data_IF_292190720631
#
_entry.id   IF_292190720631
#
_cell.length_a   1.000
_cell.length_b   1.000
_cell.length_c   1.000
_cell.angle_alpha   90.00
_cell.angle_beta   90.00
_cell.angle_gamma   90.00
#
_symmetry.space_group_name_H-M   'P 1'
#
loop_
_entity.id
_entity.type
_entity.pdbx_description
1 polymer ?
#
# COMPACT_ATOMS: atom_id res chain seq x y z
N UNK A 1 4.30 19.80 2.12
CA UNK A 1 3.98 20.32 3.73
C UNK A 1 3.41 18.85 4.18
N UNK A 2 3.58 17.89 5.64
CA UNK A 2 3.05 16.97 5.88
C UNK A 2 1.95 17.29 6.96
N UNK A 3 0.26 17.17 6.72
CA UNK A 3 -0.78 17.21 7.82
C UNK A 3 -0.76 16.13 8.77
N UNK A 4 -0.93 16.24 9.95
CA UNK A 4 -1.22 14.91 10.91
C UNK A 4 -2.51 15.38 11.80
N UNK A 5 -3.55 14.65 11.88
CA UNK A 5 -4.28 14.43 12.94
C UNK A 5 -5.20 13.40 13.34
N UNK A 6 -5.59 12.89 14.34
CA UNK A 6 -6.51 11.44 14.13
C UNK A 6 -8.15 11.71 13.91
N UNK A 7 -8.48 9.89 13.54
CA UNK A 7 -9.47 9.82 12.87
C UNK A 7 -9.74 9.25 13.59
N UNK A 8 -11.08 8.33 13.57
CA UNK A 8 -11.88 6.86 14.02
C UNK A 8 -11.85 6.34 13.63
N UNK A 9 -10.97 4.70 13.66
CA UNK A 9 -11.03 4.16 13.17
C UNK A 9 -10.88 2.71 13.84
N UNK A 10 -11.83 1.58 13.08
CA UNK A 10 -12.79 0.50 13.10
C UNK A 10 -11.91 -0.77 13.92
N UNK A 11 -10.81 -1.22 14.61
CA UNK A 11 -9.96 -1.51 15.21
C UNK A 11 -10.63 -3.30 15.83
N UNK A 12 -9.90 -3.96 15.93
CA UNK A 12 -10.23 -5.58 16.23
C UNK A 12 -11.22 -5.27 17.04
N UNK A 13 -10.88 -4.42 18.69
CA UNK A 13 -11.52 -4.56 19.74
C UNK A 13 -12.22 -3.29 20.01
N UNK A 14 -13.20 -2.72 18.83
CA UNK A 14 -14.02 -1.24 18.69
C UNK A 14 -13.39 -0.53 18.29
N UNK A 15 -13.41 0.58 18.40
CA UNK A 15 -12.72 2.05 18.01
C UNK A 15 -12.12 2.40 18.41
N UNK A 16 -10.69 3.01 17.62
CA UNK A 16 -9.39 3.38 17.76
C UNK A 16 -9.72 4.96 17.58
N UNK A 17 -8.63 5.53 18.15
CA UNK A 17 -8.33 6.74 17.50
C UNK A 17 -6.65 6.29 16.19
N UNK A 18 -6.61 6.60 15.63
CA UNK A 18 -5.46 6.70 14.21
C UNK A 18 -4.97 7.73 14.13
N UNK A 19 -3.62 7.78 14.10
CA UNK A 19 -3.13 9.36 13.37
C UNK A 19 -3.29 8.88 12.32
N UNK A 20 -3.21 9.87 10.80
CA UNK A 20 -3.60 9.90 9.31
C UNK A 20 -2.28 11.41 8.92
N UNK A 21 -1.74 11.16 8.49
CA UNK A 21 -0.73 11.90 7.51
C UNK A 21 -1.25 12.28 6.05
N UNK A 22 -0.92 13.38 6.06
CA UNK A 22 -1.14 13.72 4.46
C UNK A 22 -0.19 14.92 4.05
N UNK A 23 0.41 14.25 3.12
CA UNK A 23 1.87 15.10 2.31
C UNK A 23 0.32 15.80 1.45
N UNK A 24 1.03 16.93 1.28
CA UNK A 24 0.84 18.21 -0.21
C UNK A 24 1.54 18.16 -1.11
N UNK A 25 1.43 18.03 -2.34
CA UNK A 25 2.77 18.06 -3.06
C UNK A 25 2.97 20.15 -2.94
N UNK A 26 4.55 20.36 -3.21
CA UNK A 26 5.08 21.49 -3.68
C UNK A 26 4.16 23.02 -3.99
N UNK A 27 3.36 22.69 -4.94
CA UNK A 27 2.64 23.55 -5.42
C UNK A 27 1.53 23.56 -5.29
N UNK A 28 0.50 23.16 -4.17
CA UNK A 28 -0.42 22.97 -3.98
C UNK A 28 -1.25 23.80 -3.19
N UNK A 29 -0.52 24.62 -3.01
CA UNK A 29 -1.11 26.54 -1.94
C UNK A 29 -0.52 27.19 -3.28
N UNK A 30 0.61 27.04 -4.09
CA UNK A 30 0.59 28.06 -5.44
C UNK A 30 -0.05 28.07 -6.20
N UNK A 31 -1.19 26.52 -6.28
CA UNK A 31 -1.99 26.61 -7.72
C UNK A 31 -3.94 26.31 -7.02
N UNK A 32 -4.05 27.04 -6.91
CA UNK A 32 -5.35 26.74 -5.95
C UNK A 32 -6.03 25.77 -6.44
N UNK A 33 -5.79 26.53 -8.36
CA UNK A 33 -7.35 25.42 -9.26
C UNK A 33 -6.51 24.09 -9.53
N UNK A 34 -5.99 23.37 -8.98
CA UNK A 34 -4.80 22.44 -9.48
C UNK A 34 -5.53 21.31 -8.22
N UNK A 35 -5.78 19.93 -9.01
CA UNK A 35 -6.58 18.86 -8.61
C UNK A 35 -5.05 17.60 -8.49
N UNK A 36 -5.23 16.52 -7.67
CA UNK A 36 -4.15 15.75 -7.69
C UNK A 36 -4.63 14.19 -7.11
N UNK A 37 -3.86 13.35 -8.38
CA UNK A 37 -3.96 11.57 -7.96
C UNK A 37 -4.13 11.37 -5.94
N UNK A 38 -4.49 10.80 -5.81
CA UNK A 38 -3.95 10.31 -4.51
C UNK A 38 -3.87 9.02 -4.51
N UNK A 39 -1.98 8.66 -3.22
CA UNK A 39 -1.98 7.68 -3.36
C UNK A 39 -1.82 7.42 -1.59
N UNK A 40 -2.89 6.61 -1.53
CA UNK A 40 -3.64 5.73 0.40
C UNK A 40 -2.21 5.02 0.74
N UNK A 41 -1.50 4.99 1.64
CA UNK A 41 -0.78 4.12 2.16
C UNK A 41 -0.82 3.75 3.52
N UNK A 42 -0.68 2.17 3.46
CA UNK A 42 -0.78 1.92 4.73
C UNK A 42 0.56 2.05 5.72
N UNK A 43 0.23 1.99 7.26
CA UNK A 43 1.36 2.02 7.94
C UNK A 43 1.74 3.61 8.18
N UNK A 44 1.00 4.28 8.32
CA UNK A 44 1.05 5.47 8.02
C UNK A 44 2.74 6.43 8.99
N UNK A 45 2.39 5.56 9.97
CA UNK A 45 3.55 6.00 11.21
C UNK A 45 5.02 5.97 10.27
N UNK A 46 5.10 4.79 9.01
CA UNK A 46 6.52 4.72 8.72
C UNK A 46 6.91 5.61 7.62
N UNK A 47 5.94 6.43 6.84
CA UNK A 47 5.89 6.63 5.82
C UNK A 47 6.52 8.19 5.48
N UNK A 48 6.83 9.01 6.20
CA UNK A 48 6.88 10.17 6.58
C UNK A 48 8.18 10.60 7.78
N UNK A 49 8.16 10.19 8.73
CA UNK A 49 9.32 11.03 9.82
C UNK A 49 9.65 10.22 10.54
N UNK A 50 11.06 9.82 10.63
CA UNK A 50 12.06 8.83 11.57
C UNK A 50 11.44 8.76 12.99
N UNK A 51 11.44 9.89 13.79
CA UNK A 51 10.71 10.06 15.07
C UNK A 51 9.40 9.18 14.99
N UNK A 52 8.29 9.19 14.11
CA UNK A 52 7.37 8.38 13.93
C UNK A 52 7.17 7.07 14.12
N UNK A 53 8.50 6.63 13.02
CA UNK A 53 8.41 5.42 12.21
C UNK A 53 8.99 4.32 13.41
N UNK A 54 7.94 3.28 13.52
CA UNK A 54 8.14 1.63 14.50
C UNK A 54 9.19 1.26 14.80
N UNK A 55 10.19 1.72 13.77
CA UNK A 55 11.87 0.80 14.07
C UNK A 55 12.67 2.28 13.79
N UNK A 56 12.15 3.59 14.29
CA UNK A 56 12.87 5.02 14.04
C UNK A 56 13.57 4.70 12.90
N UNK A 57 12.95 4.55 11.86
CA UNK A 57 13.66 4.86 10.22
C UNK A 57 12.17 4.62 9.42
N UNK A 58 11.74 5.62 8.63
CA UNK A 58 10.86 6.20 8.00
C UNK A 58 11.08 5.79 6.17
N UNK A 59 9.83 5.80 4.91
CA UNK A 59 10.83 5.79 4.24
C UNK A 59 10.92 7.08 3.23
N UNK A 60 10.73 7.91 4.64
CA UNK A 60 11.36 9.37 4.11
C UNK A 60 10.87 10.17 2.62
N UNK A 61 9.49 9.80 2.61
CA UNK A 61 8.71 9.90 0.86
C UNK A 61 8.30 11.39 0.99
N UNK A 62 8.21 11.96 1.99
CA UNK A 62 7.81 13.56 2.00
C UNK A 62 9.02 14.57 0.96
N UNK A 63 10.35 14.26 1.76
CA UNK A 63 11.54 14.82 0.80
C UNK A 63 11.74 14.18 -0.41
N UNK A 64 11.61 12.71 -1.06
CA UNK A 64 11.99 11.83 -1.89
C UNK A 64 10.69 13.26 -3.08
N UNK A 65 9.35 13.65 -2.50
CA UNK A 65 8.34 13.76 -3.22
C UNK A 65 8.47 15.39 -3.37
N UNK A 66 8.83 16.01 -2.64
CA UNK A 66 9.21 17.36 -2.21
C UNK A 66 10.65 17.64 -3.44
N UNK A 67 11.53 16.39 -4.01
CA UNK A 67 12.81 17.09 -4.35
C UNK A 67 12.85 16.72 -5.82
N UNK A 68 11.27 15.68 -6.30
CA UNK A 68 10.90 15.29 -7.07
C UNK A 68 9.96 15.73 -8.16
N UNK A 69 9.73 16.99 -7.35
CA UNK A 69 7.83 17.75 -7.69
C UNK A 69 7.51 16.90 -7.74
N UNK A 70 6.88 15.87 -7.56
CA UNK A 70 5.70 14.48 -7.74
C UNK A 70 4.54 15.16 -7.26
N UNK A 71 3.62 15.43 -8.52
CA UNK A 71 2.62 16.15 -8.40
C UNK A 71 1.08 15.20 -7.88
N UNK A 72 1.40 14.38 -6.64
CA UNK A 72 0.57 13.87 -6.04
C UNK A 72 0.24 13.50 -4.50
N UNK A 73 -0.61 13.45 -3.59
CA UNK A 73 -1.75 13.50 -2.69
C UNK A 73 -0.40 12.34 -1.92
N UNK A 74 -0.30 12.15 -0.80
CA UNK A 74 -0.06 11.18 -0.42
C UNK A 74 -1.17 10.90 0.83
N UNK A 75 -1.78 10.14 1.32
CA UNK A 75 -2.41 9.94 2.38
C UNK A 75 -2.66 8.93 2.95
N UNK A 76 -1.96 8.54 4.38
CA UNK A 76 -1.46 7.57 5.10
C UNK A 76 -2.09 7.61 5.95
N UNK A 77 -2.34 6.10 6.92
CA UNK A 77 -3.31 6.06 8.46
C UNK A 77 -1.85 4.73 9.15
N UNK A 78 -1.93 5.43 10.46
CA UNK A 78 -0.88 4.57 11.15
C UNK A 78 -2.07 3.05 11.43
N UNK A 79 -1.02 1.70 11.37
CA UNK A 79 -1.49 0.87 11.55
C UNK A 79 -1.75 0.45 13.26
N UNK A 80 -2.35 -0.30 13.41
CA UNK A 80 -2.26 -1.00 15.10
C UNK A 80 -1.22 -1.34 15.33
N UNK A 81 -0.86 -0.37 16.27
CA UNK A 81 0.89 -0.80 17.63
C UNK A 81 0.33 -1.92 18.52
N UNK A 82 -0.84 -2.38 18.75
CA UNK A 82 -1.10 -3.32 20.24
C UNK A 82 0.15 -4.28 19.86
N UNK A 83 0.06 -4.54 21.42
CA UNK A 83 1.07 -6.07 21.36
C UNK A 83 0.72 -7.41 21.09
N UNK A 84 -0.62 -7.45 20.76
CA UNK A 84 -1.20 -8.69 20.27
C UNK A 84 -0.89 -9.04 18.93
N UNK A 85 0.08 -8.03 18.09
CA UNK A 85 0.16 -8.33 16.60
C UNK A 85 -1.15 -8.20 15.88
N UNK A 86 -1.96 -7.25 16.24
CA UNK A 86 -3.23 -6.87 15.72
C UNK A 86 -3.17 -6.39 14.65
N UNK A 87 -1.99 -5.65 13.79
CA UNK A 87 -1.73 -5.12 12.67
C UNK A 87 -1.63 -6.45 11.89
N UNK A 88 -1.40 -7.77 12.24
CA UNK A 88 -1.81 -8.96 11.01
C UNK A 88 -3.06 -9.33 10.84
N UNK A 89 -3.92 -9.01 12.23
CA UNK A 89 -5.13 -9.25 12.65
C UNK A 89 -6.19 -8.59 10.91
N UNK A 90 -5.54 -6.88 11.25
CA UNK A 90 -5.81 -5.63 10.20
C UNK A 90 -5.70 -5.56 8.61
N UNK A 91 -4.39 -6.22 8.50
CA UNK A 91 -3.90 -6.68 7.11
C UNK A 91 -4.13 -7.94 6.81
N UNK A 92 -4.41 -8.53 6.97
CA UNK A 92 -4.87 -9.90 6.50
C UNK A 92 -6.32 -9.52 6.11
N UNK A 93 -6.78 -9.63 4.55
CA UNK A 93 -8.31 -10.19 3.92
C UNK A 93 -8.39 -11.89 4.33
N UNK A 94 -7.38 -12.34 5.37
CA UNK A 94 -7.91 -14.18 5.09
C UNK A 94 -7.33 -14.37 6.43
N UNK A 95 -7.71 -15.43 6.99
CA UNK A 95 -7.55 -16.25 7.63
C UNK A 95 -6.61 -16.81 7.60
N UNK A 96 -5.13 -17.13 8.31
CA UNK A 96 -4.13 -17.80 8.23
C UNK A 96 -3.56 -18.25 9.72
N UNK A 97 -2.71 -19.06 9.70
CA UNK A 97 -2.15 -19.65 11.24
C UNK A 97 -0.40 -19.44 10.71
N UNK A 98 0.16 -18.92 11.46
CA UNK A 98 1.51 -18.39 11.37
C UNK A 98 2.10 -19.16 12.44
N UNK A 99 3.70 -20.37 12.43
CA UNK A 99 4.18 -21.08 13.74
C UNK A 99 5.03 -20.31 14.42
N UNK A 100 5.08 -19.10 14.51
CA UNK A 100 5.38 -18.27 15.36
C UNK A 100 4.69 -17.07 15.74
N UNK A 101 3.54 -16.60 15.68
CA UNK A 101 2.86 -16.04 16.02
C UNK A 101 1.01 -16.58 16.07
N UNK A 102 1.04 -17.64 15.58
CA UNK A 102 -0.49 -18.32 16.04
C UNK A 102 -1.54 -18.11 15.38
N UNK A 103 -2.61 -18.05 15.30
CA UNK A 103 -3.82 -18.07 14.85
C UNK A 103 -4.52 -16.79 14.35
N UNK A 104 -4.46 -16.12 13.40
CA UNK A 104 -5.22 -15.03 13.00
C UNK A 104 -6.40 -14.97 12.25
N UNK A 105 -7.86 -14.43 12.76
CA UNK A 105 -8.64 -14.52 11.43
C UNK A 105 -8.60 -13.48 10.65
N UNK A 106 -8.04 -12.17 10.64
CA UNK A 106 -8.42 -11.76 9.49
C UNK A 106 -9.34 -10.70 9.24
N UNK A 107 -9.13 -9.14 9.38
CA UNK A 107 -9.96 -8.13 9.16
C UNK A 107 -9.96 -7.39 8.16
N UNK A 108 -8.95 -7.41 6.82
CA UNK A 108 -8.55 -6.85 6.18
C UNK A 108 -9.77 -6.59 5.07
N UNK A 109 -10.98 -7.23 5.09
CA UNK A 109 -12.29 -6.73 4.02
C UNK A 109 -12.41 -5.49 5.30
N UNK A 110 -12.83 -5.52 6.41
CA UNK A 110 -13.07 -4.53 7.18
C UNK A 110 -12.01 -2.98 7.13
N UNK A 111 -10.90 -2.87 7.02
CA UNK A 111 -10.05 -2.17 7.21
C UNK A 111 -10.44 -1.81 5.29
N UNK A 112 -10.36 -2.22 4.58
CA UNK A 112 -10.87 -2.00 3.12
C UNK A 112 -11.61 -1.44 2.73
N UNK A 113 -13.06 -1.35 3.59
CA UNK A 113 -14.46 -0.92 4.15
C UNK A 113 -14.20 0.66 4.34
N UNK A 114 -13.39 0.55 5.54
CA UNK A 114 -13.14 2.00 6.19
C UNK A 114 -12.38 2.59 4.83
N UNK A 115 -10.96 2.68 4.26
CA UNK A 115 -10.18 3.39 3.40
C UNK A 115 -11.76 3.82 2.23
N UNK A 116 -12.38 3.21 1.84
CA UNK A 116 -13.46 3.23 0.73
C UNK A 116 -14.51 4.30 1.09
N UNK A 117 -15.09 3.71 1.81
CA UNK A 117 -16.62 4.50 2.64
C UNK A 117 -16.23 5.61 3.87
N UNK A 118 -15.42 5.55 3.88
CA UNK A 118 -14.85 6.77 5.40
C UNK A 118 -14.22 7.57 4.53
N UNK A 119 -12.54 6.63 4.95
CA UNK A 119 -11.20 7.71 4.55
C UNK A 119 -11.13 8.50 3.17
N UNK A 120 -10.95 7.47 2.28
CA UNK A 120 -11.44 8.15 0.97
C UNK A 120 -12.18 9.36 0.83
N UNK A 121 -13.55 8.71 1.31
CA UNK A 121 -14.56 9.80 1.03
C UNK A 121 -14.06 11.75 1.52
N UNK A 122 -13.78 11.57 3.31
CA UNK A 122 -13.20 12.24 3.57
C UNK A 122 -12.32 13.42 3.02
N UNK A 123 -10.65 12.08 2.48
CA UNK A 123 -9.64 13.25 1.83
C UNK A 123 -10.54 14.01 0.24
N UNK A 124 -11.71 13.36 -0.30
CA UNK A 124 -11.70 14.01 -1.39
C UNK A 124 -12.50 14.82 -1.32
N UNK A 125 -13.42 15.45 0.30
CA UNK A 125 -13.90 16.47 0.47
C UNK A 125 -12.83 17.78 1.10
N UNK A 126 -11.96 16.98 1.96
CA UNK A 126 -11.08 17.98 2.26
C UNK A 126 -9.86 18.37 1.70
N UNK A 127 -9.34 17.75 0.60
CA UNK A 127 -8.25 17.93 -0.09
C UNK A 127 -8.73 18.12 -1.73
N UNK A 128 -7.91 18.94 -2.88
CA UNK A 128 -8.13 19.25 -4.32
C UNK A 128 -7.81 17.64 -4.96
N UNK A 129 -8.47 16.76 -4.59
CA UNK A 129 -8.29 15.06 -5.28
C UNK A 129 -8.67 15.15 -6.88
N UNK A 130 -8.57 14.37 -7.94
CA UNK A 130 -8.89 13.58 -8.74
C UNK A 130 -9.53 12.62 -7.71
N UNK A 131 -10.88 12.60 -8.02
CA UNK A 131 -11.32 11.30 -7.26
C UNK A 131 -12.01 9.45 -7.78
N UNK A 132 -11.69 10.25 -8.90
CA UNK A 132 -11.56 9.05 -10.04
C UNK A 132 -10.73 7.72 -9.59
N UNK A 133 -11.15 6.85 -10.13
CA UNK A 133 -10.99 4.90 -10.24
C UNK A 133 -9.13 5.17 -10.80
N UNK A 134 -8.97 6.42 -11.80
CA UNK A 134 -7.50 6.38 -12.89
C UNK A 134 -6.61 7.03 -12.03
N UNK A 135 -6.94 8.10 -10.68
CA UNK A 135 -6.35 8.84 -9.77
C UNK A 135 -6.35 8.39 -8.42
N UNK A 136 -6.29 7.03 -7.86
CA UNK A 136 -7.02 6.58 -6.85
C UNK A 136 -5.67 5.45 -7.00
N UNK A 137 -4.46 5.41 -6.42
CA UNK A 137 -3.52 4.81 -6.00
C UNK A 137 -3.60 4.28 -4.53
N UNK A 138 -3.06 2.67 -4.35
CA UNK A 138 -2.82 2.05 -2.87
C UNK A 138 -1.14 1.45 -2.86
N UNK A 139 -0.90 1.80 -1.65
CA UNK A 139 0.72 1.30 -1.39
C UNK A 139 1.19 1.02 -0.12
N UNK A 140 2.20 0.25 0.13
CA UNK A 140 2.46 -0.13 1.41
C UNK A 140 3.68 -0.95 1.59
N UNK A 141 4.12 -1.74 2.73
CA UNK A 141 5.20 -3.05 2.53
C UNK A 141 4.49 -4.00 3.25
N UNK A 142 5.15 -5.13 3.15
CA UNK A 142 4.86 -6.23 4.04
C UNK A 142 3.65 -6.92 4.28
N UNK A 143 2.69 -7.12 5.18
CA UNK A 143 1.05 -7.06 5.25
C UNK A 143 0.72 -5.80 4.67
N UNK A 144 1.15 -4.26 4.72
CA UNK A 144 0.45 -3.56 4.45
C UNK A 144 0.61 -3.73 2.34
N UNK A 145 1.64 -4.39 1.68
CA UNK A 145 2.02 -4.53 0.20
C UNK A 145 1.14 -5.74 0.15
N UNK A 146 0.53 -6.59 1.16
CA UNK A 146 -0.44 -7.71 0.51
C UNK A 146 -1.76 -7.07 0.89
N UNK A 147 -1.90 -5.99 1.39
CA UNK A 147 -3.08 -5.47 1.02
C UNK A 147 -3.49 -4.26 0.08
N UNK A 148 -2.53 -3.90 -0.02
CA UNK A 148 -2.08 -3.00 -1.46
C UNK A 148 -2.49 -3.87 -2.54
N UNK A 149 -2.10 -5.40 -2.81
CA UNK A 149 -2.17 -6.03 -3.76
C UNK A 149 -3.60 -6.67 -3.68
N UNK A 150 -4.32 -6.77 -2.53
CA UNK A 150 -5.76 -7.53 -2.42
C UNK A 150 -6.50 -6.20 -3.01
N UNK A 151 -6.48 -5.14 -2.44
CA UNK A 151 -7.14 -3.80 -2.61
C UNK A 151 -7.20 -3.97 -4.11
N UNK A 152 -6.04 -3.82 -4.99
CA UNK A 152 -6.05 -3.69 -6.32
C UNK A 152 -7.04 -4.80 -6.99
N UNK A 153 -6.68 -5.37 -7.20
CA UNK A 153 -7.49 -7.03 -7.03
C UNK A 153 -8.69 -7.40 -6.72
N UNK A 154 -9.02 -6.76 -5.54
CA UNK A 154 -10.92 -6.62 -5.21
C UNK A 154 -11.60 -5.52 -5.35
N UNK A 155 -11.00 -4.36 -5.45
CA UNK A 155 -11.35 -3.56 -5.57
C UNK A 155 -10.98 -2.32 -7.06
N UNK A 156 -11.02 -3.50 -8.17
CA UNK A 156 -9.97 -2.53 -8.92
C UNK A 156 -11.41 -1.39 -9.31
N UNK A 157 -12.48 -1.06 -9.19
CA UNK A 157 -13.34 -0.09 -9.48
C UNK A 157 -12.98 1.34 -8.83
N UNK A 158 -12.19 1.06 -7.87
CA UNK A 158 -11.87 1.73 -6.94
C UNK A 158 -10.30 2.31 -7.30
N UNK A 159 -9.19 1.37 -7.08
CA UNK A 159 -7.56 1.72 -7.40
C UNK A 159 -7.17 1.25 -8.24
N UNK A 160 -6.76 1.81 -9.37
CA UNK A 160 -6.42 1.91 -10.73
C UNK A 160 -5.08 1.08 -10.52
N UNK A 161 -4.35 1.84 -9.59
CA UNK A 161 -2.85 1.43 -9.29
C UNK A 161 -2.29 0.77 -7.68
N UNK A 162 -1.35 -0.25 -7.92
CA UNK A 162 -0.74 -0.24 -6.46
C UNK A 162 0.53 -0.46 -6.62
N UNK A 163 1.31 -0.18 -5.19
CA UNK A 163 2.47 0.02 -4.90
C UNK A 163 3.01 -1.34 -3.61
N UNK A 164 2.96 -2.65 -4.15
CA UNK A 164 2.92 -3.85 -3.16
C UNK A 164 4.92 -4.10 -2.58
N UNK A 165 5.08 -3.64 -2.11
CA UNK A 165 6.85 -3.93 -1.45
C UNK A 165 6.95 -5.02 -0.96
N UNK A 166 7.88 -6.01 -0.75
CA UNK A 166 7.66 -7.23 -0.02
C UNK A 166 6.51 -7.90 0.74
N UNK A 167 5.21 -7.51 -0.27
CA UNK A 167 4.34 -8.02 0.03
C UNK A 167 4.03 -9.38 0.92
N UNK A 168 3.54 -9.99 1.76
CA UNK A 168 3.79 -10.89 2.95
C UNK A 168 2.40 -11.85 2.12
N UNK A 169 2.60 -12.46 0.72
CA UNK A 169 1.84 -13.75 -0.11
C UNK A 169 1.99 -15.06 0.58
N UNK A 170 3.06 -15.30 1.27
CA UNK A 170 2.92 -16.72 2.25
C UNK A 170 1.77 -16.47 2.99
N UNK A 171 0.93 -15.64 3.30
CA UNK A 171 0.03 -15.38 4.44
C UNK A 171 -1.20 -16.39 3.99
N UNK A 172 -1.39 -16.29 2.33
CA UNK A 172 -2.86 -16.74 1.96
C UNK A 172 -2.40 -17.45 0.59
N UNK A 173 -1.26 -18.20 -0.31
CA UNK A 173 -0.84 -17.88 -1.36
C UNK A 173 -2.20 -18.11 -2.62
N UNK A 174 -2.91 -19.67 -1.94
CA UNK A 174 -3.66 -19.86 -2.85
C UNK A 174 -5.08 -18.94 -3.05
N UNK A 175 -4.80 -18.37 -2.11
CA UNK A 175 -6.26 -17.15 -2.02
C UNK A 175 -6.16 -16.16 -2.89
N UNK A 176 -4.66 -15.82 -3.05
CA UNK A 176 -4.38 -14.71 -3.64
C UNK A 176 -4.44 -15.00 -4.98
N UNK A 177 -3.82 -15.92 -5.42
CA UNK A 177 -3.85 -16.73 -6.37
C UNK A 177 -4.88 -16.84 -6.82
N UNK A 178 -5.54 -17.70 -6.34
CA UNK A 178 -6.89 -17.02 -7.07
C UNK A 178 -7.67 -16.44 -6.77
N UNK A 179 -7.81 -15.24 -6.38
CA UNK A 179 -7.98 -13.88 -6.31
C UNK A 179 -7.20 -13.03 -7.75
N UNK A 180 -5.87 -12.82 -8.06
CA UNK A 180 -6.17 -13.12 -9.30
C UNK A 180 -6.56 -13.33 -10.72
N UNK A 181 -6.94 -14.13 -10.91
CA UNK A 181 -7.63 -15.58 -11.87
C UNK A 181 -9.47 -14.99 -12.04
N UNK A 182 -9.84 -14.63 -10.59
CA UNK A 182 -10.61 -14.02 -10.81
C UNK A 182 -11.54 -12.74 -11.00
N UNK A 183 -10.53 -11.58 -10.53
CA UNK A 183 -10.36 -10.43 -10.35
C UNK A 183 -10.74 -9.72 -11.56
N UNK A 184 -11.89 -8.97 -11.46
CA UNK A 184 -12.02 -7.91 -12.63
C UNK A 184 -11.66 -6.65 -12.66
N UNK A 185 -10.57 -6.70 -13.61
CA UNK A 185 -9.62 -5.72 -13.63
C UNK A 185 -9.90 -4.85 -15.00
N UNK A 186 -10.93 -3.43 -14.63
CA UNK A 186 -10.41 -2.54 -16.06
C UNK A 186 -8.91 -2.43 -16.47
N UNK A 187 -9.02 -1.85 -17.76
CA UNK A 187 -8.38 -1.59 -18.42
C UNK A 187 -7.20 -0.09 -17.59
N UNK A 188 -6.21 0.29 -17.93
CA UNK A 188 -5.24 0.56 -17.12
C UNK A 188 -5.00 0.33 -15.50
N UNK A 189 -4.76 -1.26 -15.19
CA UNK A 189 -4.47 -1.82 -14.16
C UNK A 189 -3.25 -1.34 -13.83
N UNK A 190 -2.21 -1.36 -13.26
CA UNK A 190 -1.15 -1.08 -12.58
C UNK A 190 -0.54 -1.65 -11.79
N UNK A 191 0.99 -2.47 -11.46
CA UNK A 191 1.23 -3.01 -9.94
C UNK A 191 2.52 -2.40 -10.48
N UNK A 192 2.91 -2.12 -8.88
CA UNK A 192 4.71 -2.34 -8.95
C UNK A 192 4.65 -3.28 -8.08
N UNK A 193 5.72 -4.21 -7.67
CA UNK A 193 5.86 -5.40 -6.82
C UNK A 193 7.37 -5.43 -6.98
N UNK A 194 8.41 -5.80 -5.65
CA UNK A 194 9.65 -6.13 -5.42
C UNK A 194 9.42 -6.90 -4.05
N UNK A 195 10.43 -7.37 -3.91
CA UNK A 195 11.40 -8.31 -2.68
C UNK A 195 13.01 -7.97 -2.95
N UNK A 196 13.42 -8.20 -1.59
CA UNK A 196 14.84 -7.62 -1.33
C UNK A 196 15.19 -9.12 -1.49
N UNK A 197 16.37 -9.15 -2.15
CA UNK A 197 17.26 -10.31 -2.51
C UNK A 197 17.67 -11.34 -0.99
N UNK A 198 17.42 -10.55 -0.02
CA UNK A 198 18.45 -11.15 1.35
C UNK A 198 16.76 -11.32 2.13
N UNK A 199 15.77 -11.00 1.84
CA UNK A 199 14.51 -11.54 2.61
C UNK A 199 13.71 -13.15 2.07
N UNK A 200 13.78 -13.28 0.62
CA UNK A 200 13.57 -14.19 -0.30
C UNK A 200 13.50 -15.54 0.19
N UNK A 201 13.70 -16.12 1.34
CA UNK A 201 13.99 -17.50 2.05
C UNK A 201 13.15 -16.70 3.60
N UNK A 202 12.76 -15.75 3.69
CA UNK A 202 12.82 -15.57 5.54
C UNK A 202 10.93 -16.61 5.87
N UNK A 203 10.41 -17.09 4.34
CA UNK A 203 9.28 -17.97 4.93
C UNK A 203 9.20 -19.12 3.38
N UNK A 204 8.69 -19.97 3.66
CA UNK A 204 8.36 -21.29 2.93
C UNK A 204 7.93 -20.88 1.73
N UNK A 205 7.94 -20.91 0.35
CA UNK A 205 7.17 -20.69 -0.91
C UNK A 205 7.21 -19.48 -1.24
N UNK A 206 8.11 -17.75 -0.58
CA UNK A 206 8.14 -16.93 -0.87
C UNK A 206 8.38 -16.83 -2.33
N UNK A 207 9.78 -17.42 -3.14
CA UNK A 207 10.24 -17.58 -4.48
C UNK A 207 8.91 -17.83 -5.53
N UNK A 208 8.44 -18.51 -5.45
CA UNK A 208 7.58 -19.30 -5.92
C UNK A 208 5.96 -18.79 -6.55
N UNK A 209 5.74 -17.72 -4.82
CA UNK A 209 4.82 -16.96 -4.67
C UNK A 209 4.73 -15.69 -5.39
N UNK A 210 5.88 -15.14 -5.43
CA UNK A 210 6.50 -14.52 -6.12
C UNK A 210 6.47 -14.70 -7.72
N UNK A 211 6.84 -15.29 -8.06
CA UNK A 211 7.08 -15.62 -9.49
C UNK A 211 5.76 -16.18 -10.25
N UNK A 212 4.90 -16.82 -9.13
CA UNK A 212 3.30 -17.35 -9.82
C UNK A 212 2.04 -16.23 -9.58
N UNK A 213 2.72 -15.19 -8.91
CA UNK A 213 1.94 -14.06 -8.78
C UNK A 213 2.15 -13.17 -9.79
N UNK A 214 3.23 -12.55 -10.38
CA UNK A 214 4.24 -11.92 -11.63
C UNK A 214 3.25 -12.66 -13.03
N UNK A 215 3.77 -13.83 -12.79
CA UNK A 215 2.95 -14.26 -13.85
C UNK A 215 1.67 -14.31 -14.14
N UNK A 216 0.68 -14.79 -13.38
CA UNK A 216 -0.87 -14.34 -12.83
C UNK A 216 -0.70 -12.76 -14.27
N UNK A 217 -0.43 -12.04 -13.21
CA UNK A 217 -0.28 -10.53 -13.37
C UNK A 217 -0.49 -10.12 -14.64
N UNK A 218 0.71 -10.80 -15.54
CA UNK A 218 1.14 -10.44 -16.73
C UNK A 218 -0.16 -11.04 -17.33
N UNK A 219 -0.36 -12.20 -17.51
CA UNK A 219 -1.87 -13.16 -17.97
C UNK A 219 -2.84 -12.33 -18.26
N UNK A 220 -3.02 -11.47 -17.32
CA UNK A 220 -4.24 -10.99 -16.90
C UNK A 220 -4.31 -9.30 -17.41
N UNK A 221 -3.18 -8.86 -18.00
CA UNK A 221 -3.46 -7.78 -18.53
C UNK A 221 -2.82 -6.46 -17.58
N UNK A 222 -2.54 -7.00 -16.29
CA UNK A 222 -2.00 -5.75 -15.47
C UNK A 222 -0.50 -5.17 -16.03
N UNK A 223 -0.42 -3.75 -15.89
CA UNK A 223 0.88 -2.77 -16.21
C UNK A 223 1.49 -3.91 -15.00
N UNK A 224 2.79 -4.48 -14.96
CA UNK A 224 3.45 -5.14 -14.07
C UNK A 224 4.66 -4.56 -14.52
N UNK A 225 5.01 -4.03 -13.34
CA UNK A 225 6.63 -3.57 -13.01
C UNK A 225 7.22 -4.26 -11.45
N UNK A 226 7.68 -5.84 -11.86
CA UNK A 226 8.32 -6.49 -10.74
C UNK A 226 9.62 -6.63 -10.86
N UNK A 227 10.08 -6.67 -9.49
CA UNK A 227 11.89 -6.31 -9.16
C UNK A 227 12.49 -7.37 -7.96
N UNK A 228 13.25 -8.31 -8.27
CA UNK A 228 14.48 -8.52 -6.98
C UNK A 228 15.25 -7.41 -6.62
N UNK A 229 15.71 -6.87 -5.62
CA UNK A 229 16.37 -5.89 -4.93
C UNK A 229 17.46 -6.51 -4.78
N UNK A 230 18.54 -5.98 -5.25
CA UNK A 230 20.20 -6.74 -4.89
C UNK A 230 20.56 -6.48 -3.95
N UNK A 231 20.24 -7.04 -2.44
CA UNK A 231 20.58 -6.56 -1.15
C UNK A 231 20.24 -5.88 -0.29
N UNK A 232 18.67 -6.09 -0.79
CA UNK A 232 17.80 -5.86 -0.39
C UNK A 232 17.16 -6.49 0.53
N UNK A 233 16.76 -5.43 1.66
CA UNK A 233 16.00 -6.35 3.18
C UNK A 233 14.52 -5.80 3.58
N UNK A 234 14.14 -6.89 4.13
CA UNK A 234 12.80 -6.67 4.68
C UNK A 234 12.80 -5.01 5.87
N UNK A 235 12.94 -3.90 5.32
CA UNK A 235 13.01 -2.96 6.04
C UNK A 235 13.03 -1.58 5.09
N UNK A 236 11.98 -0.36 6.03
CA UNK A 236 11.73 0.59 5.76
C UNK A 236 13.39 1.37 4.87
N UNK A 237 14.93 0.74 5.62
CA UNK A 237 15.61 1.83 5.03
C UNK A 237 15.85 1.08 3.19
N UNK A 238 14.78 -0.14 3.30
CA UNK A 238 15.29 -0.81 1.63
C UNK A 238 13.87 -0.72 1.00
N UNK A 239 12.98 -0.67 1.52
CA UNK A 239 11.81 0.58 0.73
C UNK A 239 12.26 1.43 0.56
N UNK A 240 12.53 2.68 1.47
CA UNK A 240 13.47 4.24 0.68
C UNK A 240 13.38 4.01 -0.82
N UNK A 241 14.75 3.68 -0.84
CA UNK A 241 15.45 2.75 -2.07
C UNK A 241 14.94 2.90 -3.48
N UNK A 242 13.37 1.93 -2.91
CA UNK A 242 12.25 1.78 -4.07
C UNK A 242 11.68 2.85 -4.56
N UNK A 243 11.75 4.10 -4.10
CA UNK A 243 10.67 4.88 -3.96
C UNK A 243 10.88 5.54 -5.86
N UNK A 244 11.79 5.77 -6.63
CA UNK A 244 11.98 6.22 -7.81
C UNK A 244 11.23 5.26 -8.66
N UNK A 245 11.79 3.72 -8.04
CA UNK A 245 11.14 2.84 -9.24
C UNK A 245 9.48 3.00 -9.04
N UNK A 246 8.90 2.61 -7.77
CA UNK A 246 7.73 2.76 -7.78
C UNK A 246 6.82 3.47 -8.17
N UNK A 247 7.47 5.25 -8.20
CA UNK A 247 6.82 6.50 -8.43
C UNK A 247 7.25 6.26 -9.62
N UNK A 248 8.37 6.14 -10.55
CA UNK A 248 7.77 5.76 -11.83
C UNK A 248 6.69 5.20 -12.60
N UNK A 249 6.53 3.97 -11.95
CA UNK A 249 5.55 3.06 -12.43
C UNK A 249 4.05 3.08 -12.07
N UNK A 250 4.19 4.03 -10.60
CA UNK A 250 2.33 4.33 -10.59
C UNK A 250 2.11 5.94 -11.00
N UNK A 251 3.38 6.48 -11.86
CA UNK A 251 3.02 7.65 -12.37
C UNK A 251 3.01 7.77 -14.01
N UNK A 252 3.37 6.41 -14.49
CA UNK A 252 3.67 5.37 -15.73
C UNK A 252 1.89 6.47 -16.23
N UNK A 253 1.66 7.12 -17.44
CA UNK A 253 0.80 6.87 -18.62
C UNK A 253 0.46 5.71 -19.34
N UNK A 254 -0.02 5.39 -19.22
CA UNK A 254 -0.72 3.88 -19.65
C UNK A 254 -1.22 4.33 -21.41
N UNK A 255 -0.37 4.31 -22.42
CA UNK A 255 -1.34 4.66 -23.59
C UNK A 255 -2.57 3.15 -23.95
N UNK A 256 -3.73 3.68 -24.14
CA UNK A 256 -4.59 2.85 -24.21
C UNK A 256 -4.70 2.26 -25.86
#
# INVERSE_FOLDING_TARGET
MVKKWSVSYPAVNGTEQRRVYVYLPTMYEADPDRRYPVLYMFDGQNVFFDEDATFGKSWGMADYLDYTDTPLIVAAVECNAGANNERLVEYSPYRFDDPQFGHFDGTGQATMSWYIHRFKPFIDRNFRTLPDREHTFIGGSSMGGLMSLYALLQYNDTFSRAAALSPSIWVAPDKLSGLVGRAKLEPGTVLYMDYGSREMGNHDGMRRGFAEMCAKAMTRGIHLTSRIVPGGTHSEASWEKQLPFMFHTLMYEVEE
#
